data_IF_066750121225
#
_entry.id   IF_066750121225
#
_cell.length_a   1.000
_cell.length_b   1.000
_cell.length_c   1.000
_cell.angle_alpha   90.00
_cell.angle_beta   90.00
_cell.angle_gamma   90.00
#
_symmetry.space_group_name_H-M   'P 1'
#
loop_
_entity.id
_entity.type
_entity.pdbx_description
1 polymer ?
#
# COMPACT_ATOMS: atom_id res chain seq x y z
N UNK A 1 13.26 14.64 22.29
CA UNK A 1 12.56 14.90 23.34
C UNK A 1 10.75 14.37 23.07
N UNK A 2 10.07 13.82 22.93
CA UNK A 2 8.77 14.27 22.11
C UNK A 2 7.85 14.29 23.86
N UNK A 3 7.12 15.20 23.57
CA UNK A 3 6.43 15.56 24.27
C UNK A 3 4.63 16.29 24.02
N UNK A 4 3.35 15.29 23.77
CA UNK A 4 2.44 15.96 23.79
C UNK A 4 1.26 16.28 25.30
N UNK A 5 0.97 17.41 24.59
CA UNK A 5 -0.22 17.67 25.87
C UNK A 5 -1.41 17.34 25.23
N UNK A 6 -1.96 16.35 26.32
CA UNK A 6 -3.34 15.23 26.34
C UNK A 6 -4.82 15.83 26.74
N UNK A 7 -5.54 16.36 26.13
CA UNK A 7 -7.19 17.06 26.85
C UNK A 7 -8.29 16.08 26.90
N UNK A 8 -9.09 16.04 28.18
CA UNK A 8 -9.97 15.71 27.72
C UNK A 8 -11.17 16.19 26.59
N UNK A 9 -11.56 15.56 25.74
CA UNK A 9 -12.19 15.90 24.41
C UNK A 9 -13.36 17.35 24.85
N UNK A 10 -13.47 16.91 26.28
CA UNK A 10 -15.22 17.97 26.89
C UNK A 10 -14.30 19.15 27.45
N UNK A 11 -13.39 18.95 27.95
CA UNK A 11 -12.27 20.23 28.35
C UNK A 11 -11.23 20.64 27.83
N UNK A 12 -10.73 21.01 26.43
CA UNK A 12 -9.67 21.04 25.79
C UNK A 12 -8.85 22.15 26.60
N UNK A 13 -8.98 22.68 27.46
CA UNK A 13 -8.69 24.23 27.92
C UNK A 13 -7.41 23.52 29.23
N UNK A 14 -7.74 22.49 29.54
CA UNK A 14 -6.97 21.77 30.71
C UNK A 14 -6.57 20.75 30.23
N UNK A 15 -5.28 20.55 29.60
CA UNK A 15 -4.28 19.41 29.60
C UNK A 15 -3.71 19.04 30.12
N UNK A 16 -2.68 18.14 30.16
CA UNK A 16 -1.56 17.59 30.64
C UNK A 16 -0.52 16.59 29.81
N UNK A 17 0.78 17.73 30.30
CA UNK A 17 2.19 16.88 29.20
C UNK A 17 2.43 15.40 29.79
N UNK A 18 2.27 14.66 28.54
CA UNK A 18 2.57 13.73 28.99
C UNK A 18 4.40 13.51 27.94
N UNK A 19 5.01 12.83 28.63
CA UNK A 19 6.16 12.96 27.46
C UNK A 19 6.04 11.40 27.26
N UNK A 20 7.08 11.22 26.24
CA UNK A 20 7.34 9.85 24.77
C UNK A 20 8.72 9.58 24.61
N UNK A 21 8.82 8.33 24.81
CA UNK A 21 7.93 7.19 25.44
C UNK A 21 7.33 7.41 26.79
N UNK A 22 6.19 6.89 26.90
CA UNK A 22 5.86 6.96 28.27
C UNK A 22 5.72 6.16 29.25
N UNK A 23 5.78 5.35 30.27
CA UNK A 23 5.60 4.75 31.36
C UNK A 23 4.30 4.64 31.82
N UNK A 24 4.09 3.43 32.14
CA UNK A 24 2.32 2.94 32.36
C UNK A 24 2.33 3.88 33.67
N UNK A 25 2.42 3.93 34.39
CA UNK A 25 2.59 5.09 35.67
C UNK A 25 2.38 6.21 35.54
N UNK A 26 3.09 6.99 34.59
CA UNK A 26 2.79 8.22 33.97
C UNK A 26 1.66 8.64 33.41
N UNK A 27 1.62 7.46 32.48
CA UNK A 27 0.16 7.41 31.70
C UNK A 27 -0.66 7.57 32.75
N UNK A 28 -1.00 6.50 33.25
CA UNK A 28 -2.29 6.01 33.97
C UNK A 28 -2.71 7.60 35.06
N UNK A 29 -1.28 8.19 35.98
CA UNK A 29 -1.45 9.36 36.40
C UNK A 29 -1.98 10.74 35.65
N UNK A 30 -1.34 10.91 34.52
CA UNK A 30 -2.28 11.84 33.45
C UNK A 30 -3.23 11.65 33.51
N UNK A 31 -4.33 10.00 32.90
CA UNK A 31 -5.16 10.37 33.06
C UNK A 31 -6.11 9.97 33.79
N UNK A 32 -5.90 9.94 34.98
CA UNK A 32 -6.33 10.14 36.37
C UNK A 32 -6.75 11.70 36.74
N UNK A 33 -6.18 12.12 36.33
CA UNK A 33 -5.89 14.02 36.39
C UNK A 33 -7.12 14.69 35.51
N UNK A 34 -7.00 13.87 34.37
CA UNK A 34 -8.41 14.39 33.23
C UNK A 34 -9.30 13.49 33.12
N UNK A 35 -9.78 12.90 34.40
CA UNK A 35 -11.01 12.17 34.37
C UNK A 35 -11.86 13.30 35.44
N UNK A 36 -13.01 13.59 35.00
CA UNK A 36 -13.87 14.19 35.63
C UNK A 36 -14.47 13.66 37.00
N UNK A 37 -14.15 14.72 37.90
CA UNK A 37 -14.16 14.55 39.46
C UNK A 37 -16.31 13.51 39.53
N UNK A 38 -15.74 12.39 40.15
CA UNK A 38 -17.17 11.29 40.29
C UNK A 38 -17.47 10.58 39.10
N UNK A 39 -17.04 10.05 38.31
CA UNK A 39 -17.16 9.10 37.17
C UNK A 39 -15.76 8.20 37.00
N UNK A 40 -15.54 7.74 38.33
CA UNK A 40 -14.81 5.94 37.90
C UNK A 40 -14.85 4.73 37.14
N UNK A 41 -14.09 4.35 36.24
CA UNK A 41 -14.13 3.43 35.59
C UNK A 41 -15.15 3.79 34.34
N UNK A 42 -15.36 5.16 33.75
CA UNK A 42 -15.47 5.40 32.66
C UNK A 42 -14.37 5.42 31.35
N UNK A 43 -14.28 5.29 30.16
CA UNK A 43 -13.27 5.54 29.07
C UNK A 43 -13.09 7.17 28.99
N UNK A 44 -12.22 8.03 29.20
CA UNK A 44 -11.70 9.52 28.92
C UNK A 44 -11.60 9.08 27.62
N UNK A 45 -12.75 10.12 26.96
CA UNK A 45 -12.01 10.46 25.71
C UNK A 45 -11.44 11.39 25.70
N UNK A 46 -10.02 10.99 24.85
CA UNK A 46 -9.10 12.03 25.07
C UNK A 46 -8.18 12.53 23.78
N UNK A 47 -7.61 14.02 23.41
CA UNK A 47 -7.23 14.20 22.39
C UNK A 47 -5.55 15.20 22.72
N UNK A 48 -5.34 15.29 21.26
CA UNK A 48 -3.86 16.06 21.65
C UNK A 48 -4.25 17.47 20.63
N UNK A 49 -3.53 18.07 22.15
CA UNK A 49 -4.44 19.73 21.53
C UNK A 49 -2.73 20.38 21.47
N UNK A 50 -1.26 19.95 21.92
CA UNK A 50 -0.22 20.54 21.70
C UNK A 50 0.84 19.45 21.49
N UNK A 51 2.19 19.96 21.12
CA UNK A 51 3.40 19.27 20.67
C UNK A 51 4.77 19.97 20.91
N UNK A 52 5.06 19.19 21.83
CA UNK A 52 6.81 19.71 22.10
C UNK A 52 7.54 18.49 21.43
N UNK A 53 8.75 18.96 20.60
CA UNK A 53 9.95 17.67 20.15
C UNK A 53 11.29 18.74 19.71
N UNK A 54 12.42 18.14 19.86
CA UNK A 54 12.95 18.49 19.38
C UNK A 54 13.15 18.79 17.76
N UNK A 55 12.62 17.71 17.08
CA UNK A 55 12.72 17.53 15.45
C UNK A 55 12.11 18.60 15.44
N UNK A 56 12.28 20.00 14.53
CA UNK A 56 11.79 20.99 14.02
C UNK A 56 10.42 20.19 13.42
N UNK A 57 9.71 21.07 13.11
CA UNK A 57 8.13 21.29 12.46
C UNK A 57 7.44 20.03 13.01
N UNK A 58 7.29 18.98 13.42
CA UNK A 58 7.17 17.77 13.71
C UNK A 58 5.55 18.05 14.51
N UNK A 59 5.28 18.63 15.08
CA UNK A 59 4.01 19.26 15.28
C UNK A 59 2.98 19.77 14.30
N UNK A 60 3.56 19.92 13.31
CA UNK A 60 2.65 19.93 11.86
C UNK A 60 2.01 18.53 11.54
N UNK A 61 2.22 17.69 11.65
CA UNK A 61 2.13 15.76 11.31
C UNK A 61 1.35 15.62 12.32
N UNK A 62 1.29 15.99 13.55
CA UNK A 62 0.66 15.29 14.95
C UNK A 62 -0.72 16.21 14.68
N UNK A 63 -2.14 15.12 14.53
CA UNK A 63 -3.19 15.13 14.64
C UNK A 63 -3.79 15.03 16.03
N UNK A 64 -5.08 15.59 16.25
CA UNK A 64 -5.78 15.56 17.28
C UNK A 64 -6.55 14.34 17.96
N UNK A 65 -6.56 13.54 16.56
CA UNK A 65 -6.80 12.23 17.46
C UNK A 65 -5.92 11.23 16.96
N UNK A 66 -4.69 11.35 16.62
CA UNK A 66 -3.74 10.19 16.65
C UNK A 66 -3.51 9.71 17.71
N UNK A 67 -3.31 8.06 17.02
CA UNK A 67 -3.02 6.94 18.34
C UNK A 67 -2.01 7.80 19.48
N UNK A 68 -2.42 7.22 20.65
CA UNK A 68 -0.83 7.49 21.44
C UNK A 68 0.10 6.47 22.11
N UNK A 69 -0.66 5.47 21.29
CA UNK A 69 0.29 4.20 21.46
C UNK A 69 1.02 4.40 19.98
N UNK A 70 0.66 5.37 18.73
CA UNK A 70 1.45 5.38 17.98
C UNK A 70 2.62 6.86 18.28
N UNK A 71 2.13 7.84 18.80
CA UNK A 71 2.73 8.39 19.20
C UNK A 71 4.10 8.15 20.20
N UNK A 72 3.68 6.66 21.20
CA UNK A 72 4.73 6.17 21.99
C UNK A 72 5.85 5.47 21.40
N UNK A 73 5.74 5.14 19.84
CA UNK A 73 6.56 4.25 19.50
C UNK A 73 7.22 5.47 18.68
N UNK A 74 6.67 6.24 18.00
CA UNK A 74 7.66 7.75 17.83
C UNK A 74 8.43 7.87 18.28
N UNK A 75 8.11 8.52 19.99
CA UNK A 75 8.68 8.60 20.72
C UNK A 75 9.93 7.83 21.01
N UNK A 76 9.99 7.00 20.87
CA UNK A 76 10.84 5.58 21.62
C UNK A 76 12.16 5.34 20.34
N UNK A 77 11.31 5.77 18.95
CA UNK A 77 12.19 5.71 18.08
C UNK A 77 13.16 7.13 17.90
N UNK A 78 12.40 8.36 18.23
CA UNK A 78 13.05 9.77 18.42
C UNK A 78 14.36 9.90 19.81
N UNK A 79 13.69 9.20 20.63
CA UNK A 79 14.76 8.69 21.99
C UNK A 79 16.51 8.27 21.53
N UNK A 80 15.75 6.89 20.67
CA UNK A 80 17.02 6.31 20.18
C UNK A 80 18.15 6.56 18.84
N UNK A 81 17.15 8.00 18.24
CA UNK A 81 17.78 8.68 17.27
C UNK A 81 19.72 9.31 17.43
N UNK A 82 20.05 9.48 16.68
CA UNK A 82 21.60 10.10 16.81
C UNK A 82 21.26 11.43 16.36
N UNK A 83 22.12 12.16 17.19
CA UNK A 83 21.63 14.08 16.49
C UNK A 83 22.19 13.77 14.75
N UNK A 84 22.92 12.60 14.40
CA UNK A 84 22.78 12.74 12.41
C UNK A 84 21.45 11.80 12.11
N UNK A 85 20.57 11.03 12.59
CA UNK A 85 19.58 10.74 12.25
C UNK A 85 18.16 11.66 13.00
N UNK A 86 18.46 12.24 13.72
CA UNK A 86 17.87 13.15 14.13
C UNK A 86 17.66 14.44 12.87
N UNK A 87 18.86 14.97 12.63
CA UNK A 87 19.36 15.65 10.81
C UNK A 87 18.42 15.19 9.74
N UNK A 88 18.90 14.46 9.51
CA UNK A 88 18.13 13.00 8.24
C UNK A 88 16.63 13.00 8.69
N UNK A 89 16.00 12.74 9.67
CA UNK A 89 14.50 12.97 9.76
C UNK A 89 14.25 14.05 10.04
N UNK A 90 14.47 14.74 10.47
CA UNK A 90 14.02 16.27 10.11
C UNK A 90 14.06 16.57 8.09
N UNK A 91 15.12 16.54 7.92
CA UNK A 91 15.13 16.43 6.50
C UNK A 91 13.72 16.39 5.44
N UNK A 92 14.43 14.71 6.05
CA UNK A 92 12.92 13.78 5.52
C UNK A 92 11.86 14.29 5.32
N UNK A 93 11.41 14.99 6.85
CA UNK A 93 9.74 15.35 6.90
C UNK A 93 9.90 17.19 6.11
N UNK A 94 10.28 17.61 5.47
CA UNK A 94 10.18 18.37 4.81
C UNK A 94 10.44 18.29 3.20
N UNK A 95 11.55 17.19 3.17
CA UNK A 95 11.79 16.60 1.42
C UNK A 95 10.39 16.10 1.00
N UNK A 96 9.39 15.40 1.70
CA UNK A 96 8.77 14.41 1.14
C UNK A 96 7.30 14.48 1.84
N UNK A 97 6.35 14.47 1.05
CA UNK A 97 4.87 14.57 1.26
C UNK A 97 4.30 13.60 2.65
N UNK A 98 3.94 14.07 3.72
CA UNK A 98 3.80 13.76 4.82
C UNK A 98 2.52 14.36 5.26
N UNK A 99 1.08 13.15 4.98
CA UNK A 99 -0.06 13.14 5.18
C UNK A 99 -0.53 12.93 6.93
N UNK A 100 0.37 12.50 7.35
CA UNK A 100 -0.03 12.23 8.91
C UNK A 100 0.75 10.65 9.30
N UNK A 101 0.23 10.49 10.41
CA UNK A 101 1.23 10.01 11.65
C UNK A 101 1.97 8.81 11.43
N UNK A 102 1.25 8.11 10.35
CA UNK A 102 1.66 7.09 9.91
C UNK A 102 3.36 7.08 8.86
N UNK A 103 2.93 8.54 7.89
CA UNK A 103 4.03 8.58 6.99
C UNK A 103 5.41 8.96 7.76
N UNK A 104 5.14 9.57 9.29
CA UNK A 104 5.79 10.27 9.74
C UNK A 104 6.87 8.72 10.65
N UNK A 105 6.04 7.84 10.67
CA UNK A 105 6.59 6.73 11.39
C UNK A 105 7.51 6.20 10.39
N UNK A 106 7.04 5.60 9.22
CA UNK A 106 7.61 5.14 8.33
C UNK A 106 8.66 6.06 7.56
N UNK A 107 9.19 7.25 7.68
CA UNK A 107 10.37 8.23 7.69
C UNK A 107 11.13 7.88 8.70
N UNK A 108 10.86 7.71 9.71
CA UNK A 108 11.58 7.30 11.12
C UNK A 108 12.26 6.34 10.86
N UNK A 109 11.88 5.22 10.47
CA UNK A 109 12.36 3.84 10.10
C UNK A 109 12.90 3.93 8.73
N UNK A 110 12.79 4.37 7.72
CA UNK A 110 13.87 4.77 6.40
C UNK A 110 14.64 5.90 6.17
N UNK A 111 14.93 6.00 7.10
CA UNK A 111 16.41 6.90 7.55
C UNK A 111 17.47 6.70 6.38
N UNK A 112 17.87 5.20 6.51
CA UNK A 112 18.68 4.48 5.57
C UNK A 112 18.51 4.78 3.95
N UNK A 113 17.47 5.59 3.53
CA UNK A 113 17.63 6.45 2.49
C UNK A 113 18.09 7.35 1.85
N UNK A 114 18.41 7.99 3.04
CA UNK A 114 19.21 9.80 2.75
C UNK A 114 20.24 9.58 3.26
N UNK A 115 21.39 10.27 2.55
CA UNK A 115 22.45 10.47 2.68
C UNK A 115 22.74 11.95 3.55
N UNK A 116 23.53 12.38 4.42
CA UNK A 116 24.03 13.62 5.06
C UNK A 116 25.49 13.64 4.87
N UNK A 117 25.46 15.02 4.07
CA UNK A 117 26.69 15.33 3.74
C UNK A 117 26.96 16.42 4.90
N UNK A 118 27.77 16.15 5.85
CA UNK A 118 27.81 16.95 6.66
C UNK A 118 28.51 18.18 7.20
N UNK A 119 28.51 19.33 7.98
CA UNK A 119 28.61 20.45 8.03
C UNK A 119 28.53 21.49 6.38
N UNK A 120 27.45 20.92 5.49
CA UNK A 120 27.12 21.71 4.94
C UNK A 120 25.63 22.40 5.48
N UNK A 121 26.19 23.73 5.27
CA UNK A 121 24.62 24.59 5.73
C UNK A 121 23.90 25.38 4.94
N UNK A 122 24.87 25.56 3.86
CA UNK A 122 24.88 26.48 2.71
C UNK A 122 24.83 26.27 1.28
N UNK A 123 24.13 26.77 0.20
CA UNK A 123 24.39 26.44 -1.04
C UNK A 123 25.92 26.67 -1.85
N UNK A 124 26.95 27.63 -1.08
CA UNK A 124 27.80 27.83 -1.23
C UNK A 124 28.69 26.60 -0.94
N UNK A 125 28.45 26.42 0.29
CA UNK A 125 29.13 25.10 0.88
C UNK A 125 29.27 23.80 0.54
N UNK A 126 27.92 23.49 -0.50
CA UNK A 126 27.52 22.39 -1.13
C UNK A 126 28.18 21.93 -2.42
N UNK A 127 28.16 23.91 -3.22
CA UNK A 127 28.86 23.53 -4.61
C UNK A 127 30.31 23.39 -4.35
N UNK A 128 31.02 23.79 -3.11
CA UNK A 128 32.56 23.58 -2.80
C UNK A 128 33.10 22.54 -2.70
N UNK A 129 32.10 21.22 -1.76
CA UNK A 129 31.86 20.12 -1.63
C UNK A 129 31.90 19.04 -2.69
N UNK A 130 30.87 19.47 -3.46
CA UNK A 130 30.17 18.55 -4.40
C UNK A 130 31.69 18.44 -5.98
N UNK A 131 31.96 19.70 -5.81
CA UNK A 131 33.37 19.89 -6.78
C UNK A 131 34.38 19.31 -6.57
N UNK A 132 34.87 19.45 -4.94
CA UNK A 132 36.11 19.23 -4.00
C UNK A 132 36.00 17.27 -4.53
N UNK A 133 34.65 16.88 -3.71
CA UNK A 133 34.49 15.44 -3.71
C UNK A 133 33.80 14.70 -4.86
N UNK A 134 34.69 15.59 -6.55
CA UNK A 134 34.26 14.62 -7.36
C UNK A 134 32.78 14.37 -8.06
N UNK A 135 31.58 14.77 -7.14
CA UNK A 135 29.91 14.13 -7.27
C UNK A 135 29.93 15.11 -8.75
N UNK A 136 30.70 16.22 -8.75
CA UNK A 136 30.65 17.44 -10.10
C UNK A 136 31.96 17.49 -10.37
N UNK A 137 32.13 17.16 -11.65
CA UNK A 137 33.43 17.19 -12.19
C UNK A 137 33.34 18.15 -13.10
N UNK A 138 34.51 18.67 -12.57
CA UNK A 138 34.88 20.40 -13.06
C UNK A 138 36.43 20.40 -13.09
N UNK A 139 37.03 20.59 -14.32
CA UNK A 139 38.80 20.65 -14.38
C UNK A 139 39.25 22.07 -13.36
N UNK A 140 40.32 21.38 -12.45
CA UNK A 140 41.01 21.80 -11.22
C UNK A 140 41.10 23.41 -12.00
N UNK A 141 41.81 23.36 -13.21
CA UNK A 141 42.11 24.67 -13.69
C UNK A 141 40.64 26.00 -13.26
N UNK A 142 39.77 25.47 -13.80
CA UNK A 142 38.20 26.03 -13.53
C UNK A 142 37.94 26.37 -11.61
N UNK A 143 38.05 25.69 -10.93
CA UNK A 143 37.76 26.08 -10.06
C UNK A 143 37.95 27.41 -9.43
N UNK A 144 38.92 28.63 -9.46
CA UNK A 144 38.62 29.67 -8.93
C UNK A 144 38.11 30.86 -9.98
N UNK A 145 37.22 30.41 -10.76
CA UNK A 145 36.80 31.14 -11.32
C UNK A 145 34.80 30.47 -11.64
N UNK A 146 34.41 29.37 -11.04
CA UNK A 146 33.49 28.92 -10.14
C UNK A 146 32.86 29.59 -9.64
N UNK A 147 31.28 29.71 -9.74
CA UNK A 147 29.93 30.41 -9.11
C UNK A 147 29.72 28.76 -8.38
N UNK A 148 30.41 28.48 -7.17
CA UNK A 148 29.67 27.21 -6.21
C UNK A 148 28.16 27.11 -6.09
N UNK A 149 27.90 28.74 -5.50
CA UNK A 149 26.53 28.44 -5.69
C UNK A 149 25.28 28.18 -6.51
N UNK A 150 25.69 28.27 -7.74
CA UNK A 150 25.27 27.93 -9.33
C UNK A 150 25.11 26.29 -9.13
N UNK A 151 26.55 25.71 -8.83
CA UNK A 151 26.61 24.76 -8.91
C UNK A 151 25.81 23.96 -7.77
N UNK A 152 25.70 24.09 -6.82
CA UNK A 152 24.76 23.42 -5.75
C UNK A 152 23.22 23.77 -6.17
N UNK A 153 22.77 24.75 -6.63
CA UNK A 153 21.45 24.93 -7.92
C UNK A 153 21.31 24.13 -8.60
N UNK A 154 22.21 23.91 -9.22
CA UNK A 154 22.07 22.93 -10.44
C UNK A 154 22.29 21.44 -10.15
N UNK A 155 22.63 20.80 -9.07
CA UNK A 155 22.92 19.78 -8.08
C UNK A 155 21.36 19.65 -7.61
N UNK A 156 20.78 20.45 -6.82
CA UNK A 156 19.47 20.34 -6.06
C UNK A 156 18.67 20.39 -6.94
N UNK A 157 18.43 20.61 -8.32
CA UNK A 157 17.56 21.09 -9.28
C UNK A 157 16.85 19.39 -9.92
N UNK A 158 18.30 18.32 -9.63
CA UNK A 158 18.17 17.21 -10.05
C UNK A 158 18.27 15.94 -9.04
N UNK A 159 18.10 16.72 -7.62
CA UNK A 159 18.54 15.89 -5.96
C UNK A 159 17.83 16.49 -4.96
N UNK A 160 16.28 16.12 -4.89
CA UNK A 160 15.69 16.37 -3.83
C UNK A 160 16.81 16.22 -2.08
N UNK A 161 17.32 17.16 -1.47
CA UNK A 161 17.79 17.54 -0.50
C UNK A 161 17.28 18.69 0.38
N UNK A 162 17.75 18.84 1.43
CA UNK A 162 17.56 19.41 2.67
C UNK A 162 17.93 20.32 3.27
N UNK A 163 18.60 21.17 3.81
CA UNK A 163 19.15 21.77 4.73
C UNK A 163 18.98 21.88 6.07
N UNK A 164 19.33 21.08 6.98
CA UNK A 164 19.45 21.40 8.68
C UNK A 164 20.63 21.98 9.28
N UNK A 165 20.78 21.81 10.30
CA UNK A 165 21.78 22.23 11.30
C UNK A 165 22.53 21.44 11.15
N UNK A 166 22.96 20.32 10.83
CA UNK A 166 23.86 19.35 10.80
C UNK A 166 24.45 19.44 9.87
N UNK A 167 24.02 19.79 8.46
CA UNK A 167 24.23 19.39 7.17
C UNK A 167 23.17 19.43 5.80
N UNK A 168 23.77 18.99 5.22
CA UNK A 168 22.65 18.98 3.71
C UNK A 168 22.42 17.56 3.39
N UNK A 169 21.06 17.32 3.91
CA UNK A 169 20.65 15.73 3.39
C UNK A 169 19.91 15.94 2.20
N UNK A 170 20.14 14.57 1.24
CA UNK A 170 19.83 14.32 -0.07
C UNK A 170 19.32 13.01 0.37
N UNK A 171 18.45 13.02 -1.03
CA UNK A 171 17.46 11.20 -0.60
C UNK A 171 18.71 10.62 -1.77
N UNK A 172 18.93 9.34 -1.47
CA UNK A 172 20.13 8.32 -1.85
C UNK A 172 19.31 8.09 -3.35
N UNK A 173 20.25 8.00 -4.68
CA UNK A 173 19.50 7.23 -5.85
C UNK A 173 19.32 6.00 -5.97
N UNK A 174 19.73 5.21 -4.80
CA UNK A 174 19.56 3.70 -4.42
C UNK A 174 17.68 3.40 -4.13
N UNK A 175 17.35 4.90 -3.43
CA UNK A 175 15.79 4.89 -2.81
C UNK A 175 15.27 5.13 -3.76
N UNK A 176 15.97 6.04 -5.00
CA UNK A 176 14.32 6.10 -5.99
C UNK A 176 14.23 4.76 -6.31
N UNK A 177 14.75 4.03 -6.48
CA UNK A 177 14.87 2.58 -7.15
C UNK A 177 14.24 2.07 -5.89
N UNK A 178 14.15 1.94 -4.75
CA UNK A 178 13.78 1.02 -3.50
C UNK A 178 12.89 1.77 -3.32
N UNK A 179 12.07 3.43 -3.51
CA UNK A 179 11.00 3.33 -3.82
C UNK A 179 9.69 3.33 -4.28
N UNK A 180 10.09 3.49 -5.85
CA UNK A 180 9.31 2.49 -6.66
C UNK A 180 9.36 1.09 -6.51
N UNK A 181 10.34 0.42 -5.81
CA UNK A 181 9.98 -1.03 -5.05
C UNK A 181 9.44 -1.14 -4.07
N UNK A 182 8.97 -0.12 -3.23
CA UNK A 182 8.06 -0.37 -2.02
C UNK A 182 6.65 0.39 -2.42
N UNK A 183 6.41 0.89 -3.65
CA UNK A 183 5.27 1.37 -3.68
C UNK A 183 4.29 0.47 -4.03
N UNK A 184 3.12 -0.17 -3.56
CA UNK A 184 2.56 -0.95 -4.09
C UNK A 184 1.91 -0.86 -5.09
N UNK A 185 2.25 -1.29 -5.74
CA UNK A 185 1.54 -2.42 -7.65
C UNK A 185 0.23 -3.00 -7.86
N UNK A 186 -0.60 -2.34 -8.10
CA UNK A 186 -1.87 -3.24 -7.87
C UNK A 186 -1.75 -3.83 -9.58
N UNK A 187 -1.83 -5.14 -9.78
CA UNK A 187 -1.76 -5.71 -10.98
C UNK A 187 -3.04 -6.51 -11.26
N UNK A 188 -3.37 -6.30 -11.95
CA UNK A 188 -5.04 -7.44 -12.77
C UNK A 188 -4.46 -8.82 -13.39
N UNK A 189 -4.91 -9.65 -13.04
CA UNK A 189 -5.09 -11.10 -14.22
C UNK A 189 -6.41 -11.31 -14.30
N UNK A 190 -6.70 -11.02 -15.51
CA UNK A 190 -7.96 -11.83 -16.17
C UNK A 190 -7.54 -13.35 -16.36
N UNK A 191 -9.00 -13.87 -16.08
CA UNK A 191 -9.67 -15.49 -16.65
C UNK A 191 -10.95 -15.48 -17.07
N UNK A 192 -11.36 -16.11 -17.97
CA UNK A 192 -12.52 -16.14 -17.94
C UNK A 192 -13.70 -16.80 -17.25
N UNK A 193 -14.76 -17.08 -16.86
CA UNK A 193 -15.46 -17.40 -15.48
C UNK A 193 -16.63 -18.06 -16.08
N UNK A 194 -17.00 -19.16 -15.95
CA UNK A 194 -18.26 -20.08 -16.11
C UNK A 194 -19.04 -20.05 -15.00
N UNK A 195 -20.37 -19.58 -15.35
CA UNK A 195 -22.13 -19.10 -14.72
C UNK A 195 -22.85 -20.52 -14.96
N UNK A 196 -23.31 -21.44 -14.00
CA UNK A 196 -23.95 -22.17 -14.49
C UNK A 196 -25.15 -22.03 -12.96
N UNK A 197 -26.40 -21.80 -13.84
CA UNK A 197 -27.79 -21.77 -12.64
C UNK A 197 -28.74 -23.12 -13.18
N UNK A 198 -29.06 -23.19 -11.69
CA UNK A 198 -30.06 -24.38 -11.48
C UNK A 198 -31.70 -23.63 -10.85
N UNK A 199 -32.50 -23.50 -11.91
CA UNK A 199 -33.87 -22.62 -11.41
C UNK A 199 -34.53 -23.66 -10.35
N UNK A 200 -35.25 -23.02 -9.50
CA UNK A 200 -35.89 -23.87 -8.62
C UNK A 200 -37.54 -23.58 -9.15
N UNK A 201 -37.49 -24.70 -10.19
CA UNK A 201 -39.34 -25.01 -10.29
C UNK A 201 -40.09 -26.05 -9.23
N UNK A 202 -40.99 -24.92 -9.09
CA UNK A 202 -42.32 -25.72 -7.86
C UNK A 202 -43.28 -26.13 -8.65
N UNK A 203 -42.94 -27.10 -9.64
CA UNK A 203 -43.90 -28.27 -9.88
C UNK A 203 -43.76 -29.28 -10.36
N UNK A 204 -44.16 -30.18 -10.18
CA UNK A 204 -43.99 -31.84 -10.04
C UNK A 204 -43.42 -32.47 -11.32
N UNK A 205 -42.42 -33.70 -11.01
CA UNK A 205 -42.28 -34.56 -12.34
C UNK A 205 -41.06 -34.55 -13.15
N UNK A 206 -39.85 -33.48 -13.00
CA UNK A 206 -38.79 -33.37 -14.23
C UNK A 206 -37.60 -33.70 -13.48
N UNK A 207 -36.56 -34.37 -13.13
CA UNK A 207 -35.30 -34.84 -12.93
C UNK A 207 -34.67 -33.49 -12.39
N UNK A 208 -34.09 -33.34 -11.42
CA UNK A 208 -33.24 -31.89 -10.62
C UNK A 208 -32.01 -32.00 -11.40
N UNK A 209 -31.89 -33.17 -12.72
CA UNK A 209 -30.38 -33.34 -13.45
C UNK A 209 -30.93 -32.85 -14.83
N UNK A 210 -31.95 -32.06 -15.32
CA UNK A 210 -32.26 -32.24 -17.10
C UNK A 210 -32.35 -30.70 -17.33
N UNK A 211 -31.96 -29.70 -15.86
CA UNK A 211 -31.77 -28.22 -16.54
C UNK A 211 -30.99 -27.03 -16.22
N UNK A 212 -29.61 -28.08 -16.49
CA UNK A 212 -28.25 -27.15 -15.99
C UNK A 212 -28.42 -26.33 -17.23
N UNK A 213 -28.32 -24.84 -17.21
CA UNK A 213 -28.29 -23.81 -17.45
C UNK A 213 -27.11 -23.32 -18.02
N UNK A 214 -25.89 -22.97 -18.74
CA UNK A 214 -24.70 -22.54 -18.25
C UNK A 214 -25.16 -21.05 -19.23
N UNK A 215 -24.92 -20.15 -18.81
CA UNK A 215 -24.95 -18.83 -18.69
C UNK A 215 -23.51 -18.15 -19.65
N UNK A 216 -24.35 -17.17 -20.66
CA UNK A 216 -23.01 -16.48 -21.69
C UNK A 216 -22.49 -15.29 -20.60
N UNK A 217 -21.02 -15.38 -20.98
CA UNK A 217 -20.39 -14.02 -20.02
C UNK A 217 -20.94 -12.83 -19.67
N UNK A 218 -21.88 -12.97 -20.72
CA UNK A 218 -22.82 -11.37 -21.31
C UNK A 218 -23.91 -10.73 -20.21
N UNK A 219 -24.92 -12.55 -20.00
CA UNK A 219 -25.64 -12.91 -18.94
C UNK A 219 -25.14 -12.67 -17.82
N UNK A 220 -24.04 -13.36 -17.47
CA UNK A 220 -23.56 -13.52 -16.07
C UNK A 220 -23.55 -12.04 -15.19
N UNK A 221 -23.16 -11.03 -16.24
CA UNK A 221 -22.75 -9.74 -15.62
C UNK A 221 -24.87 -9.02 -14.72
N UNK A 222 -25.55 -9.49 -14.99
CA UNK A 222 -26.63 -9.57 -14.33
C UNK A 222 -26.59 -9.70 -12.72
N UNK A 223 -25.74 -10.69 -12.64
CA UNK A 223 -25.32 -11.23 -11.48
C UNK A 223 -24.31 -10.74 -10.62
N UNK A 224 -23.53 -9.61 -11.49
CA UNK A 224 -22.06 -9.64 -11.01
C UNK A 224 -22.50 -9.50 -9.55
N UNK A 225 -23.21 -8.49 -8.67
CA UNK A 225 -23.28 -8.00 -7.38
C UNK A 225 -23.54 -8.88 -6.09
N UNK A 226 -24.23 -10.23 -6.82
CA UNK A 226 -24.42 -11.56 -5.84
C UNK A 226 -23.14 -12.03 -5.87
N UNK A 227 -22.77 -12.38 -7.23
CA UNK A 227 -21.30 -13.12 -7.27
C UNK A 227 -19.73 -12.27 -6.60
N UNK A 228 -20.13 -10.78 -6.28
CA UNK A 228 -19.14 -10.58 -5.59
C UNK A 228 -19.49 -10.20 -4.03
N UNK A 229 -20.82 -10.44 -3.82
CA UNK A 229 -21.21 -10.72 -2.52
C UNK A 229 -20.63 -11.69 -1.85
N UNK A 230 -20.75 -12.91 -2.57
CA UNK A 230 -20.56 -14.41 -2.15
C UNK A 230 -18.70 -14.29 -2.40
N UNK A 231 -18.10 -13.70 -3.03
CA UNK A 231 -16.78 -13.76 -2.88
C UNK A 231 -15.96 -12.89 -1.61
N UNK A 232 -16.97 -12.17 -1.23
CA UNK A 232 -16.86 -11.34 0.02
C UNK A 232 -17.13 -12.38 0.87
N UNK A 233 -18.07 -13.15 0.96
CA UNK A 233 -18.42 -14.03 2.02
C UNK A 233 -17.36 -15.28 2.78
N UNK A 234 -16.38 -15.23 1.30
CA UNK A 234 -15.91 -16.46 1.17
C UNK A 234 -14.48 -16.46 1.61
N UNK A 235 -14.02 -14.75 1.88
CA UNK A 235 -13.18 -14.64 3.01
C UNK A 235 -12.76 -15.08 4.16
N UNK A 236 -11.89 -15.62 4.65
CA UNK A 236 -12.04 -16.15 6.16
C UNK A 236 -10.80 -15.11 6.79
N UNK A 237 -11.59 -14.94 8.19
CA UNK A 237 -10.60 -14.14 8.91
C UNK A 237 -8.77 -14.31 9.15
N UNK A 238 -8.75 -15.74 8.69
CA UNK A 238 -7.31 -15.91 9.30
C UNK A 238 -6.52 -15.68 7.75
N UNK A 239 -7.09 -15.62 6.80
CA UNK A 239 -6.06 -14.53 5.34
C UNK A 239 -5.69 -13.49 5.59
N UNK A 240 -6.07 -12.44 6.10
CA UNK A 240 -6.28 -11.10 6.67
C UNK A 240 -6.12 -10.70 5.32
N UNK A 241 -5.07 -9.30 5.45
CA UNK A 241 -5.04 -8.63 4.52
C UNK A 241 -4.08 -9.20 3.16
N UNK A 242 -3.65 -10.75 3.40
CA UNK A 242 -2.45 -10.97 2.38
C UNK A 242 -3.41 -12.15 1.34
N UNK A 243 -4.54 -12.28 1.39
CA UNK A 243 -5.74 -13.12 1.13
C UNK A 243 -5.11 -14.72 0.50
N UNK A 244 -5.19 -14.81 -0.29
CA UNK A 244 -4.63 -16.13 -0.87
C UNK A 244 -3.11 -16.26 -0.63
N UNK A 245 -2.42 -15.18 -0.74
CA UNK A 245 -1.10 -15.30 -0.13
C UNK A 245 -0.66 -16.20 0.57
N UNK A 246 -1.65 -16.12 1.58
CA UNK A 246 -1.17 -17.28 2.97
C UNK A 246 -0.78 -18.30 2.49
N UNK A 247 -1.91 -18.87 1.79
CA UNK A 247 -1.08 -20.24 1.14
C UNK A 247 -0.24 -20.67 0.51
N UNK A 248 0.85 -19.38 -0.16
CA UNK A 248 1.82 -19.49 -1.06
C UNK A 248 3.33 -20.17 -0.64
N UNK A 249 2.96 -21.00 -0.79
CA UNK A 249 4.69 -21.40 -0.31
C UNK A 249 5.95 -22.00 -1.34
N UNK A 250 5.36 -21.84 -2.41
CA UNK A 250 6.57 -22.23 -3.79
C UNK A 250 7.71 -21.60 -3.84
N UNK A 251 7.62 -20.14 -3.55
CA UNK A 251 9.24 -19.60 -3.70
C UNK A 251 8.66 -18.35 -2.31
N UNK A 252 9.89 -18.07 -1.60
CA UNK A 252 9.86 -17.33 -0.72
C UNK A 252 10.42 -15.71 -0.76
N UNK A 253 11.17 -15.43 -1.68
CA UNK A 253 11.64 -14.56 -2.39
C UNK A 253 10.26 -13.63 -2.82
N UNK A 254 9.24 -14.54 -3.46
CA UNK A 254 8.20 -14.21 -4.27
C UNK A 254 7.00 -13.91 -3.22
N UNK A 255 7.23 -14.46 -2.26
CA UNK A 255 6.33 -14.41 -1.10
C UNK A 255 6.44 -12.87 0.00
N UNK A 256 7.78 -12.76 -0.12
CA UNK A 256 7.85 -11.29 0.61
C UNK A 256 7.47 -9.97 -1.18
N UNK A 257 7.86 -10.42 -1.62
CA UNK A 257 7.31 -9.31 -2.76
C UNK A 257 5.73 -9.69 -2.93
N UNK A 258 5.27 -9.97 -3.19
CA UNK A 258 3.78 -10.09 -3.49
C UNK A 258 3.48 -10.14 -1.76
N UNK A 259 2.35 -9.05 -1.75
CA UNK A 259 1.93 -8.56 -0.24
C UNK A 259 0.28 -8.78 -0.20
N UNK A 260 -0.07 -9.01 -1.04
CA UNK A 260 -1.78 -9.85 -1.55
C UNK A 260 -2.14 -10.32 -2.41
N UNK A 261 -3.09 -11.41 -2.92
CA UNK A 261 -3.81 -11.85 -3.63
C UNK A 261 -5.24 -12.18 -3.74
N UNK A 262 -6.33 -11.33 -4.19
CA UNK A 262 -7.69 -11.37 -3.68
C UNK A 262 -8.37 -11.55 -5.60
N UNK A 263 -9.03 -12.51 -5.26
CA UNK A 263 -10.16 -13.53 -6.19
C UNK A 263 -11.20 -12.14 -6.11
N UNK A 264 -11.89 -11.97 -7.53
CA UNK A 264 -12.82 -10.91 -7.70
C UNK A 264 -13.60 -11.23 -9.40
N UNK A 265 -14.44 -10.25 -9.25
CA UNK A 265 -14.72 -10.70 -10.71
C UNK A 265 -15.34 -9.04 -11.48
N UNK A 266 -14.76 -9.01 -12.71
CA UNK A 266 -14.97 -7.47 -13.30
C UNK A 266 -15.18 -7.62 -14.28
N UNK A 267 -16.64 -6.71 -14.91
CA UNK A 267 -16.57 -6.12 -16.20
C UNK A 267 -15.77 -5.48 -17.40
N UNK A 268 -15.41 -6.50 -18.53
CA UNK A 268 -14.48 -6.55 -19.71
C UNK A 268 -15.19 -6.50 -20.89
N UNK A 269 -15.71 -5.65 -21.74
CA UNK A 269 -15.87 -5.51 -22.69
C UNK A 269 -17.59 -6.19 -22.86
N UNK A 270 -18.44 -5.73 -21.87
CA UNK A 270 -19.48 -6.34 -22.01
C UNK A 270 -19.71 -7.78 -21.31
N UNK A 271 -18.52 -8.29 -20.99
CA UNK A 271 -18.40 -9.92 -20.67
C UNK A 271 -17.92 -9.67 -19.00
N UNK A 272 -18.68 -10.65 -18.50
CA UNK A 272 -18.17 -10.94 -17.15
C UNK A 272 -16.67 -11.80 -16.75
N UNK A 273 -15.27 -10.80 -16.47
CA UNK A 273 -14.24 -12.13 -15.95
C UNK A 273 -14.04 -12.46 -14.67
N UNK A 274 -13.55 -12.91 -14.20
CA UNK A 274 -12.59 -13.48 -13.44
C UNK A 274 -11.30 -13.21 -13.09
N UNK A 275 -11.17 -12.17 -11.94
CA UNK A 275 -10.13 -11.03 -11.61
C UNK A 275 -9.23 -11.14 -10.53
N UNK A 276 -7.53 -12.02 -10.55
CA UNK A 276 -7.38 -11.77 -9.38
C UNK A 276 -6.46 -10.16 -9.14
N UNK A 277 -6.59 -9.73 -8.20
CA UNK A 277 -6.18 -8.65 -7.84
C UNK A 277 -4.81 -8.81 -7.08
N UNK A 278 -3.42 -8.47 -7.44
CA UNK A 278 -2.22 -8.87 -6.82
C UNK A 278 -1.80 -7.53 -6.21
N UNK A 279 -0.99 -7.17 -5.37
CA UNK A 279 -0.82 -5.85 -4.86
C UNK A 279 1.36 -6.45 -4.58
N UNK A 280 1.87 -6.14 -5.57
CA UNK A 280 3.21 -6.18 -5.26
C UNK A 280 4.09 -5.27 -4.87
N UNK A 281 5.00 -5.38 -4.59
CA UNK A 281 6.50 -4.80 -4.09
C UNK A 281 7.30 -4.55 -5.53
N UNK A 282 7.10 -3.47 -6.29
CA UNK A 282 8.08 -3.48 -7.52
C UNK A 282 7.70 -4.06 -8.56
N UNK A 283 8.54 -4.23 -9.96
CA UNK A 283 7.95 -5.11 -10.56
C UNK A 283 8.03 -6.53 -10.85
N UNK A 284 7.13 -7.21 -11.01
CA UNK A 284 7.15 -8.38 -11.64
C UNK A 284 8.20 -8.87 -12.65
N UNK A 285 9.05 -9.93 -12.43
CA UNK A 285 9.80 -10.57 -13.44
C UNK A 285 8.82 -11.91 -14.50
N UNK A 286 9.24 -11.72 -16.13
CA UNK A 286 8.19 -12.54 -16.25
C UNK A 286 8.49 -14.18 -15.98
N UNK A 287 9.34 -14.55 -15.02
CA UNK A 287 9.93 -15.65 -14.49
C UNK A 287 8.52 -16.17 -13.31
N UNK A 288 8.94 -14.51 -12.53
CA UNK A 288 7.77 -14.62 -11.44
C UNK A 288 6.22 -14.77 -12.05
N UNK A 289 5.85 -14.12 -12.77
CA UNK A 289 4.44 -14.34 -13.70
C UNK A 289 4.47 -15.04 -13.71
N UNK A 290 4.70 -16.13 -14.49
CA UNK A 290 4.90 -17.63 -14.99
C UNK A 290 4.63 -18.49 -13.60
N UNK A 291 5.49 -18.35 -12.13
CA UNK A 291 4.83 -19.39 -11.39
C UNK A 291 3.84 -18.45 -10.35
N UNK A 292 3.28 -17.36 -11.08
CA UNK A 292 1.93 -16.44 -10.46
C UNK A 292 1.03 -16.99 -11.05
N UNK A 293 0.72 -17.23 -12.01
CA UNK A 293 0.09 -17.59 -12.54
C UNK A 293 -0.36 -19.27 -12.17
N UNK A 294 0.51 -19.94 -12.32
CA UNK A 294 1.11 -21.28 -11.89
C UNK A 294 -0.35 -21.82 -11.14
N UNK A 295 0.37 -21.12 -9.80
CA UNK A 295 -0.12 -20.78 -8.37
C UNK A 295 -1.80 -20.35 -8.24
N UNK A 296 -2.12 -19.82 -8.99
CA UNK A 296 -3.39 -19.11 -9.56
C UNK A 296 -4.34 -20.08 -10.30
N UNK A 297 -4.18 -20.69 -11.02
CA UNK A 297 -4.37 -21.57 -11.85
C UNK A 297 -4.37 -22.76 -10.73
N UNK A 298 -3.68 -23.68 -10.15
CA UNK A 298 -3.93 -24.44 -8.68
C UNK A 298 -5.08 -23.94 -7.98
N UNK A 299 -5.05 -22.72 -7.79
CA UNK A 299 -5.99 -22.38 -6.65
C UNK A 299 -7.23 -22.08 -7.39
N UNK A 300 -7.49 -21.79 -8.51
CA UNK A 300 -8.67 -21.93 -9.14
C UNK A 300 -9.21 -23.31 -9.14
N UNK A 301 -8.80 -24.50 -9.67
CA UNK A 301 -8.83 -25.73 -9.78
C UNK A 301 -8.98 -26.79 -8.36
N UNK A 302 -8.14 -26.43 -7.80
CA UNK A 302 -8.08 -27.68 -6.75
C UNK A 302 -8.04 -26.66 -5.31
N UNK A 303 -8.04 -25.48 -5.22
CA UNK A 303 -7.88 -24.60 -3.79
C UNK A 303 -9.35 -23.98 -3.51
N UNK A 304 -9.31 -22.50 -4.01
CA UNK A 304 -10.50 -21.93 -3.64
C UNK A 304 -11.48 -21.80 -4.58
N UNK A 305 -11.37 -21.86 -6.21
CA UNK A 305 -12.15 -21.62 -6.99
C UNK A 305 -12.87 -23.39 -6.79
N UNK A 306 -12.38 -24.18 -6.30
CA UNK A 306 -13.60 -25.74 -6.48
C UNK A 306 -14.07 -25.70 -5.13
N UNK A 307 -13.82 -24.83 -4.11
CA UNK A 307 -14.79 -24.34 -3.20
C UNK A 307 -15.93 -23.61 -3.08
N UNK A 308 -15.16 -22.82 -3.95
CA UNK A 308 -16.58 -21.71 -4.28
C UNK A 308 -17.57 -22.22 -5.12
N UNK A 309 -16.80 -22.97 -6.40
CA UNK A 309 -17.93 -23.65 -7.42
C UNK A 309 -18.60 -24.25 -6.73
N UNK A 310 -18.41 -25.06 -5.14
CA UNK A 310 -19.32 -26.10 -4.67
C UNK A 310 -20.39 -25.12 -4.48
N UNK A 311 -20.22 -24.16 -3.68
CA UNK A 311 -21.26 -23.26 -3.07
C UNK A 311 -22.57 -22.77 -3.94
N UNK A 312 -23.50 -23.01 -4.06
CA UNK A 312 -24.79 -22.59 -4.78
C UNK A 312 -25.39 -20.78 -4.28
N UNK A 313 -24.76 -19.89 -4.79
CA UNK A 313 -25.48 -18.63 -4.46
C UNK A 313 -26.84 -18.55 -4.70
N UNK A 314 -27.70 -17.95 -3.93
CA UNK A 314 -28.99 -18.16 -3.71
C UNK A 314 -29.82 -16.83 -4.53
N UNK A 315 -30.49 -17.01 -5.51
CA UNK A 315 -30.70 -15.69 -6.48
C UNK A 315 -32.46 -16.37 -6.23
N UNK A 316 -33.27 -15.27 -6.64
CA UNK A 316 -34.23 -14.82 -6.99
C UNK A 316 -35.24 -15.66 -7.71
N UNK A 317 -35.01 -17.25 -7.65
CA UNK A 317 -35.42 -17.97 -9.19
C UNK A 317 -34.61 -19.25 -9.31
N UNK A 318 -33.89 -19.33 -7.91
CA UNK A 318 -33.15 -20.79 -7.97
C UNK A 318 -31.10 -20.45 -7.52
N UNK A 319 -30.22 -21.07 -7.65
CA UNK A 319 -29.25 -21.68 -7.26
C UNK A 319 -27.85 -21.17 -8.56
N UNK A 320 -26.90 -20.53 -8.43
CA UNK A 320 -26.46 -19.71 -9.06
C UNK A 320 -24.90 -20.65 -8.46
N UNK A 321 -23.83 -21.00 -9.84
CA UNK A 321 -22.52 -21.80 -9.44
C UNK A 321 -21.33 -21.29 -10.14
N UNK A 322 -20.72 -20.70 -9.82
CA UNK A 322 -19.55 -19.58 -10.70
C UNK A 322 -18.33 -20.82 -10.43
N UNK A 323 -17.77 -21.41 -11.64
CA UNK A 323 -16.35 -22.17 -11.52
C UNK A 323 -15.18 -20.71 -12.28
N UNK A 324 -13.97 -20.99 -11.56
CA UNK A 324 -13.26 -19.82 -11.90
C UNK A 324 -12.32 -20.18 -12.85
N UNK A 325 -12.41 -21.80 -13.11
CA UNK A 325 -11.49 -22.90 -13.77
C UNK A 325 -12.29 -23.68 -14.86
N UNK A 326 -11.51 -24.25 -16.16
CA UNK A 326 -12.57 -25.06 -16.92
C UNK A 326 -10.92 -26.03 -17.50
N UNK A 327 -11.11 -27.20 -17.88
CA UNK A 327 -10.04 -28.11 -18.49
C UNK A 327 -9.95 -27.80 -19.71
N UNK A 328 -10.99 -27.01 -20.95
CA UNK A 328 -10.61 -26.63 -22.09
C UNK A 328 -10.31 -25.66 -22.45
N UNK A 329 -10.55 -24.17 -22.00
CA UNK A 329 -10.90 -23.56 -22.60
C UNK A 329 -9.68 -22.38 -21.34
N UNK A 330 -9.61 -22.71 -20.53
CA UNK A 330 -9.09 -21.62 -19.46
C UNK A 330 -7.37 -21.42 -19.28
N UNK A 331 -7.62 -19.70 -19.47
CA UNK A 331 -5.91 -19.02 -19.56
C UNK A 331 -5.58 -18.15 -17.90
N UNK A 332 -5.16 -17.48 -17.98
CA UNK A 332 -4.74 -16.33 -16.76
C UNK A 332 -3.94 -15.37 -17.65
N UNK A 333 -4.55 -14.31 -18.07
CA UNK A 333 -3.55 -13.76 -18.59
C UNK A 333 -3.21 -11.92 -17.58
N UNK A 334 -2.17 -10.97 -17.63
CA UNK A 334 -2.64 -9.74 -17.24
C UNK A 334 -3.42 -9.37 -17.61
N UNK A 335 -3.90 -8.17 -16.84
CA UNK A 335 -4.44 -7.00 -17.78
C UNK A 335 -3.61 -6.09 -18.90
N UNK A 336 -2.60 -5.91 -19.41
CA UNK A 336 -1.49 -5.66 -20.37
C UNK A 336 -1.57 -6.49 -21.57
N UNK A 337 -1.45 -7.36 -21.54
CA UNK A 337 -1.83 -8.41 -22.61
C UNK A 337 -3.36 -8.72 -23.13
N UNK A 338 -4.35 -8.62 -22.48
CA UNK A 338 -6.04 -8.75 -22.58
C UNK A 338 -6.29 -7.71 -23.43
N UNK A 339 -6.05 -6.51 -22.97
CA UNK A 339 -5.41 -4.78 -23.87
C UNK A 339 -5.10 -4.53 -24.69
N UNK A 340 -4.06 -5.19 -25.05
CA UNK A 340 -3.26 -4.99 -26.46
C UNK A 340 -3.10 -6.27 -27.34
N UNK A 341 -3.99 -7.15 -26.95
CA UNK A 341 -4.62 -8.45 -27.45
C UNK A 341 -5.89 -7.60 -28.61
N UNK A 342 -6.79 -7.46 -28.02
CA UNK A 342 -8.21 -6.75 -28.16
C UNK A 342 -7.69 -5.32 -29.47
N UNK A 343 -6.77 -4.75 -29.19
CA UNK A 343 -6.26 -3.82 -30.17
C UNK A 343 -5.84 -4.57 -31.20
N UNK A 344 -5.05 -4.92 -31.71
CA UNK A 344 -5.12 -6.37 -32.72
C UNK A 344 -5.98 -6.64 -33.60
N UNK A 345 -7.10 -7.50 -32.59
CA UNK A 345 -8.24 -7.43 -33.26
C UNK A 345 -8.89 -6.74 -33.81
N UNK A 346 -8.85 -5.41 -33.37
CA UNK A 346 -10.13 -4.22 -34.24
C UNK A 346 -8.90 -3.81 -35.29
N UNK A 347 -7.71 -3.96 -35.43
CA UNK A 347 -7.42 -3.65 -37.12
C UNK A 347 -6.88 -4.42 -38.31
N UNK A 348 -8.07 -5.77 -37.75
CA UNK A 348 -7.73 -6.74 -38.89
C UNK A 348 -8.44 -7.50 -39.89
N UNK A 349 -9.78 -6.00 -39.66
CA UNK A 349 -10.80 -5.83 -40.61
C UNK A 349 -11.28 -4.56 -41.53
N UNK A 350 -10.39 -4.62 -42.46
CA UNK A 350 -10.39 -3.81 -43.20
C UNK A 350 -9.88 -3.99 -44.43
N UNK A 351 -10.51 -3.83 -45.57
CA UNK A 351 -9.80 -4.34 -47.09
C UNK A 351 -9.95 -5.99 -47.41
N UNK A 352 -10.89 -6.39 -48.41
CA UNK A 352 -11.13 -7.01 -49.24
C UNK A 352 -12.17 -7.33 -49.91
N UNK A 353 -12.31 -6.28 -50.94
CA UNK A 353 -13.13 -5.93 -51.76
C UNK A 353 -13.20 -6.80 -53.03
N UNK A 354 -14.15 -7.86 -53.84
CA UNK A 354 -14.38 -7.62 -55.20
C UNK A 354 -16.10 -7.22 -55.25
#
# INVERSE_FOLDING_TARGET
>A
MLKVLVSNVRDKAHGEWLSLPFNTGEKLAVFEKLTPHGEFGTTVAICITDVQSSIPDLKRYIHEHDSLEQLDILGSKLEKMSDRDAAIFSAALEMEVVKGLEDVLRLADSLGNYELFPDITTAKELGVYLVESGKVEIPKSAWPYLDYERVAVEYEANNAGAYTSLGYVVKTSDSLEQTIANEKQTLKFFSPLFVKIYPSYEYGECGADDMLEELSPAEALYYMDEILEAIEKEKLPDEGQRGLMVYFDRDKALAEKVYSAHPTVEEYNGELWGVMVVEVYGELTESEMSILTDYFTGQYSDGWGEGFEQRGIKIHGGELYVSFWDSKDFFIKPEQELKQGAEQNFNGQTMGGM
#
